data_IF_296485280530
#
_entry.id   IF_296485280530
#
_cell.length_a   1.000
_cell.length_b   1.000
_cell.length_c   1.000
_cell.angle_alpha   90.00
_cell.angle_beta   90.00
_cell.angle_gamma   90.00
#
_symmetry.space_group_name_H-M   'P 1'
#
loop_
_entity.id
_entity.type
_entity.pdbx_description
1 polymer ?
#
# COMPACT_ATOMS: atom_id res chain seq x y z
N UNK A 1 78.83 -32.69 18.37
CA UNK A 1 78.55 -32.78 17.35
C UNK A 1 77.67 -34.07 17.24
N UNK A 2 76.22 -34.16 16.81
CA UNK A 2 75.66 -33.17 15.81
C UNK A 2 74.28 -33.26 16.23
N UNK A 3 73.06 -32.41 16.86
CA UNK A 3 72.08 -32.72 16.57
C UNK A 3 71.19 -33.02 15.37
N UNK A 4 70.88 -34.20 14.77
CA UNK A 4 70.30 -34.13 13.37
C UNK A 4 69.29 -34.73 13.44
N UNK A 5 68.13 -33.99 14.54
CA UNK A 5 66.64 -34.67 14.69
C UNK A 5 65.64 -34.06 14.38
N UNK A 6 65.52 -32.29 14.75
CA UNK A 6 64.22 -31.44 14.85
C UNK A 6 64.32 -31.10 12.96
N UNK A 7 64.59 -31.34 11.91
CA UNK A 7 64.97 -30.64 10.67
C UNK A 7 63.43 -31.41 10.00
N UNK A 8 62.72 -32.74 9.79
CA UNK A 8 61.48 -33.19 8.98
C UNK A 8 59.86 -32.38 9.77
N UNK A 9 59.86 -31.88 10.92
CA UNK A 9 59.05 -31.62 11.16
C UNK A 9 58.37 -30.56 11.19
N UNK A 10 58.93 -29.50 10.24
CA UNK A 10 59.05 -28.10 9.61
C UNK A 10 58.33 -28.37 8.47
N UNK A 11 57.81 -29.25 7.54
CA UNK A 11 57.63 -29.34 6.21
C UNK A 11 56.25 -29.41 6.16
N UNK A 12 55.42 -30.28 7.00
CA UNK A 12 53.65 -30.36 7.39
C UNK A 12 53.09 -28.76 7.55
N UNK A 13 53.99 -28.05 7.70
CA UNK A 13 52.97 -26.91 8.08
C UNK A 13 52.79 -25.97 6.91
N UNK A 14 53.34 -25.84 5.70
CA UNK A 14 53.41 -25.17 4.44
C UNK A 14 52.37 -25.43 4.07
N UNK A 15 51.39 -26.71 4.05
CA UNK A 15 50.83 -27.29 3.35
C UNK A 15 49.39 -26.57 3.55
N UNK A 16 48.95 -26.42 4.69
CA UNK A 16 47.73 -25.78 5.68
C UNK A 16 47.38 -24.54 4.90
N UNK A 17 48.35 -23.50 4.27
CA UNK A 17 48.75 -21.90 3.85
C UNK A 17 47.77 -21.80 2.69
N UNK A 18 47.96 -23.13 1.84
CA UNK A 18 46.80 -22.67 0.54
C UNK A 18 45.46 -23.05 0.68
N UNK A 19 44.89 -23.34 1.68
CA UNK A 19 43.15 -23.63 1.58
C UNK A 19 42.56 -22.38 2.70
N UNK A 20 43.34 -21.32 2.64
CA UNK A 20 42.37 -20.32 2.99
C UNK A 20 43.00 -19.13 1.61
N UNK A 21 42.89 -19.30 0.36
CA UNK A 21 43.06 -17.96 -0.34
C UNK A 21 41.87 -17.93 -1.12
N UNK A 22 40.91 -17.96 0.22
CA UNK A 22 39.36 -17.06 -0.53
C UNK A 22 39.36 -15.92 0.38
N UNK A 23 39.72 -14.58 -0.12
CA UNK A 23 39.45 -13.26 1.04
C UNK A 23 38.08 -12.42 0.40
N UNK A 24 37.36 -12.99 -0.32
CA UNK A 24 35.95 -12.58 -0.81
C UNK A 24 35.39 -14.22 -0.66
N UNK A 25 34.36 -14.08 0.13
CA UNK A 25 32.77 -15.04 0.17
C UNK A 25 32.47 -15.34 -1.40
N UNK A 26 32.25 -16.42 -1.73
CA UNK A 26 31.93 -16.91 -3.08
C UNK A 26 30.26 -16.76 -3.10
N UNK A 27 30.28 -15.40 -3.83
CA UNK A 27 28.65 -14.64 -4.11
C UNK A 27 28.37 -15.92 -4.74
N UNK A 28 27.60 -16.93 -4.44
CA UNK A 28 27.20 -17.34 -5.00
C UNK A 28 26.11 -16.82 -5.33
N UNK A 29 26.06 -16.13 -6.78
CA UNK A 29 24.61 -14.92 -7.41
C UNK A 29 23.81 -16.32 -7.91
N UNK A 30 22.66 -16.67 -6.72
CA UNK A 30 21.58 -17.08 -7.39
C UNK A 30 21.22 -17.04 -8.88
N UNK A 31 20.48 -17.74 -9.68
CA UNK A 31 20.41 -17.06 -11.08
C UNK A 31 19.66 -15.76 -11.22
N UNK A 32 20.85 -14.87 -11.98
CA UNK A 32 20.25 -13.47 -12.11
C UNK A 32 18.57 -13.60 -12.92
N UNK A 33 18.30 -12.59 -11.88
CA UNK A 33 16.56 -12.39 -11.76
C UNK A 33 16.32 -12.08 -12.94
N UNK A 34 15.51 -13.02 -13.90
CA UNK A 34 15.35 -12.55 -15.57
C UNK A 34 14.67 -11.52 -15.76
N UNK A 35 13.35 -10.82 -14.26
CA UNK A 35 12.62 -9.51 -14.67
C UNK A 35 13.66 -8.56 -13.83
N UNK A 36 14.69 -8.83 -13.81
CA UNK A 36 15.43 -7.40 -12.98
C UNK A 36 15.26 -6.09 -13.65
N UNK A 37 15.46 -6.26 -15.01
CA UNK A 37 15.86 -5.19 -16.02
C UNK A 37 14.11 -4.81 -16.42
N UNK A 38 12.63 -5.70 -16.25
CA UNK A 38 11.18 -4.92 -15.81
C UNK A 38 10.68 -4.33 -14.75
N UNK A 39 11.61 -5.34 -13.59
CA UNK A 39 10.92 -4.40 -12.32
C UNK A 39 11.78 -3.21 -12.28
N UNK A 40 12.76 -2.82 -12.65
CA UNK A 40 13.56 -1.10 -12.46
C UNK A 40 12.79 -0.52 -13.77
N UNK A 41 12.02 -0.57 -14.96
CA UNK A 41 10.97 -0.37 -15.61
C UNK A 41 10.20 -0.22 -15.45
N UNK A 42 9.22 -0.24 -14.06
CA UNK A 42 8.10 -0.66 -14.19
C UNK A 42 7.55 0.81 -13.43
N UNK A 43 6.55 1.44 -14.33
CA UNK A 43 5.53 2.06 -13.24
C UNK A 43 5.32 1.67 -11.94
N UNK A 44 5.45 2.58 -11.04
CA UNK A 44 4.88 2.54 -9.82
C UNK A 44 3.38 1.73 -9.61
N UNK A 45 3.16 1.24 -9.32
CA UNK A 45 1.63 0.12 -9.86
C UNK A 45 0.53 1.55 -8.74
N UNK A 46 0.29 2.40 -9.03
CA UNK A 46 -0.84 2.88 -8.83
C UNK A 46 -1.67 1.95 -7.49
N UNK A 47 -1.80 1.74 -6.45
CA UNK A 47 -2.82 0.60 -5.81
C UNK A 47 -4.18 1.60 -5.61
N UNK A 48 -5.18 1.36 -5.96
CA UNK A 48 -6.46 1.36 -5.66
C UNK A 48 -6.65 2.00 -4.60
N UNK A 49 -6.78 4.11 -4.04
CA UNK A 49 -7.06 4.24 -3.29
C UNK A 49 -7.78 3.32 -1.88
N UNK A 50 -7.22 3.21 -0.68
CA UNK A 50 -7.63 2.56 0.20
C UNK A 50 -8.58 3.74 1.10
N UNK A 51 -9.87 2.75 1.68
CA UNK A 51 -10.64 3.28 2.34
C UNK A 51 -10.18 4.12 3.78
N UNK A 52 -10.26 5.53 3.41
CA UNK A 52 -9.16 6.34 4.69
C UNK A 52 -10.38 6.41 6.02
N UNK A 53 -11.38 6.35 5.86
CA UNK A 53 -12.51 6.45 6.34
C UNK A 53 -14.00 6.00 6.37
N UNK A 54 -15.21 5.38 7.17
CA UNK A 54 -15.95 4.61 7.04
C UNK A 54 -16.67 5.59 7.57
N UNK A 55 -17.89 6.45 7.47
CA UNK A 55 -18.72 7.17 8.39
C UNK A 55 -20.61 6.28 7.91
N UNK A 56 -20.91 6.32 8.94
CA UNK A 56 -22.46 6.16 9.05
C UNK A 56 -23.24 7.31 9.30
N UNK A 57 -23.88 7.83 8.15
CA UNK A 57 -24.33 8.82 8.48
C UNK A 57 -25.74 8.53 8.83
N UNK A 58 -26.79 9.14 9.65
CA UNK A 58 -28.29 9.29 10.17
C UNK A 58 -28.93 10.72 9.32
N UNK A 59 -29.70 10.93 8.45
CA UNK A 59 -30.28 12.15 8.07
C UNK A 59 -31.52 12.28 8.16
N UNK A 60 -31.70 13.57 7.78
CA UNK A 60 -33.05 13.97 8.71
C UNK A 60 -34.10 13.35 8.80
N UNK A 61 -34.36 12.89 7.57
CA UNK A 61 -35.75 11.59 7.00
C UNK A 61 -35.03 9.29 7.82
N UNK A 62 -34.34 9.53 8.96
CA UNK A 62 -33.92 8.62 9.56
C UNK A 62 -33.36 7.83 8.61
N UNK A 63 -33.12 7.80 7.49
CA UNK A 63 -32.88 7.08 6.28
C UNK A 63 -30.75 6.94 7.01
N UNK A 64 -30.20 5.63 6.36
CA UNK A 64 -28.77 5.63 7.03
C UNK A 64 -28.18 5.43 5.79
N UNK A 65 -27.20 6.02 5.51
CA UNK A 65 -26.38 6.51 4.43
C UNK A 65 -24.86 6.21 4.40
N UNK A 66 -24.18 5.46 3.82
CA UNK A 66 -22.91 4.96 4.34
C UNK A 66 -22.17 5.85 3.51
N UNK A 67 -20.98 6.14 3.68
CA UNK A 67 -19.60 6.84 2.99
C UNK A 67 -18.04 6.74 3.37
N UNK A 68 -18.06 5.76 2.71
CA UNK A 68 -16.50 5.71 2.59
C UNK A 68 -15.63 6.76 2.14
N UNK A 69 -14.81 7.16 2.73
CA UNK A 69 -13.68 8.58 2.35
C UNK A 69 -12.59 7.67 1.87
N UNK A 70 -12.36 7.67 0.61
CA UNK A 70 -11.28 7.28 0.34
C UNK A 70 -9.65 8.18 0.38
N UNK A 71 -8.56 7.24 0.46
CA UNK A 71 -7.33 8.11 1.04
C UNK A 71 -6.51 9.26 -0.41
N UNK A 72 -7.25 9.05 -0.85
CA UNK A 72 -6.91 10.25 -2.76
C UNK A 72 -7.67 11.82 -1.57
N UNK A 73 -8.40 11.98 -0.92
CA UNK A 73 -9.51 12.44 -0.36
C UNK A 73 -10.38 13.24 -1.44
N UNK A 74 -10.41 12.73 -2.74
CA UNK A 74 -11.09 12.96 -3.75
C UNK A 74 -11.82 11.91 -4.48
N UNK A 75 -12.07 10.81 -3.81
CA UNK A 75 -13.18 9.99 -4.40
C UNK A 75 -13.62 9.50 -3.03
N UNK A 76 -15.04 9.01 -2.84
CA UNK A 76 -15.82 8.76 -1.77
C UNK A 76 -16.77 7.62 -2.50
N UNK A 77 -16.80 6.59 -1.57
CA UNK A 77 -18.09 5.39 -2.00
C UNK A 77 -19.40 5.70 -0.94
N UNK A 78 -20.68 5.79 -2.10
CA UNK A 78 -22.22 6.28 -1.68
C UNK A 78 -22.65 4.81 -1.04
N UNK A 79 -23.04 4.36 0.00
CA UNK A 79 -24.24 3.00 0.15
C UNK A 79 -25.13 3.81 1.00
N UNK A 80 -26.54 3.15 0.10
CA UNK A 80 -27.32 3.91 0.80
C UNK A 80 -28.45 2.25 1.63
N UNK A 81 -27.71 1.46 1.70
CA UNK A 81 -28.07 0.55 2.36
C UNK A 81 -26.79 -0.51 2.71
N UNK A 82 -26.78 -0.98 4.11
CA UNK A 82 -25.79 -1.67 4.59
C UNK A 82 -25.58 -2.79 3.67
N UNK A 83 -24.12 -2.74 2.91
CA UNK A 83 -23.77 -4.06 1.77
C UNK A 83 -24.42 -3.72 0.58
N UNK A 84 -25.03 -2.80 0.49
CA UNK A 84 -25.31 -2.43 -1.14
C UNK A 84 -25.01 -2.28 -1.73
N UNK A 85 -25.07 -1.41 -3.23
CA UNK A 85 -24.20 -1.42 -4.50
C UNK A 85 -23.79 0.30 -4.01
N UNK A 86 -22.24 0.06 -4.24
CA UNK A 86 -21.63 1.55 -3.70
C UNK A 86 -21.26 2.45 -5.28
N UNK A 87 -22.19 3.66 -4.91
CA UNK A 87 -22.21 4.49 -5.57
C UNK A 87 -20.59 5.53 -5.68
N UNK A 88 -19.35 5.37 -6.45
CA UNK A 88 -18.43 6.28 -6.65
C UNK A 88 -18.83 7.55 -6.74
N UNK A 89 -18.69 8.49 -5.99
CA UNK A 89 -18.12 9.67 -5.99
C UNK A 89 -17.18 10.42 -6.14
N UNK A 90 -17.14 11.70 -7.01
CA UNK A 90 -16.01 12.23 -6.99
C UNK A 90 -15.80 13.46 -6.78
N UNK A 91 -15.14 14.50 -6.61
CA UNK A 91 -14.82 15.85 -5.85
C UNK A 91 -13.86 16.12 -7.05
N UNK A 92 -14.09 17.09 -7.54
CA UNK A 92 -13.31 18.05 -8.68
C UNK A 92 -11.84 18.47 -7.88
N UNK A 93 -11.79 19.09 -6.88
CA UNK A 93 -10.81 19.51 -6.26
C UNK A 93 -10.60 18.94 -4.09
N UNK A 94 -10.09 18.68 -3.41
CA UNK A 94 -9.76 18.51 -2.18
C UNK A 94 -11.12 19.42 -1.33
N UNK A 95 -11.50 18.89 -1.05
CA UNK A 95 -12.52 19.79 -0.01
C UNK A 95 -13.77 20.32 -0.62
N UNK A 96 -14.14 19.77 -2.24
CA UNK A 96 -15.18 20.26 -2.88
C UNK A 96 -16.20 19.01 -2.41
N UNK A 97 -17.43 19.44 -2.73
CA UNK A 97 -18.17 18.38 -3.01
C UNK A 97 -18.05 17.12 -3.90
N UNK A 98 -18.62 15.75 -3.29
CA UNK A 98 -18.52 14.21 -4.42
C UNK A 98 -19.22 14.36 -4.83
N UNK A 99 -19.32 14.25 -6.30
CA UNK A 99 -20.54 14.69 -6.75
C UNK A 99 -20.98 12.89 -7.94
N UNK A 100 -21.62 12.53 -8.03
CA UNK A 100 -21.64 11.26 -9.35
C UNK A 100 -22.88 10.96 -9.13
N UNK A 101 -23.77 10.74 -10.89
CA UNK A 101 -25.17 10.04 -10.93
C UNK A 101 -26.29 10.46 -10.20
N UNK A 102 -26.32 12.17 -9.92
CA UNK A 102 -27.27 12.75 -9.32
C UNK A 102 -27.45 13.18 -7.93
N UNK A 103 -26.05 12.32 -6.86
CA UNK A 103 -26.12 11.62 -5.98
C UNK A 103 -24.71 13.09 -5.60
N UNK A 104 -25.07 14.02 -4.45
CA UNK A 104 -24.03 14.92 -4.38
C UNK A 104 -23.83 14.56 -2.46
N UNK A 105 -22.24 14.45 -2.14
CA UNK A 105 -21.90 14.46 -0.52
C UNK A 105 -21.00 16.17 -0.47
N UNK A 106 -21.95 16.95 0.47
CA UNK A 106 -20.94 17.81 0.48
C UNK A 106 -20.46 17.66 2.20
N UNK A 107 -19.11 18.31 2.50
CA UNK A 107 -18.64 17.79 3.80
C UNK A 107 -18.37 16.88 3.79
N UNK A 108 -16.78 16.50 4.92
CA UNK A 108 -16.36 15.25 5.17
C UNK A 108 -16.42 14.91 6.94
N UNK A 109 -16.87 15.69 7.50
CA UNK A 109 -16.53 15.72 8.79
C UNK A 109 -18.02 14.95 10.02
N UNK A 110 -18.15 15.11 10.75
CA UNK A 110 -19.73 14.66 11.50
C UNK A 110 -20.91 14.70 10.80
N UNK A 111 -20.97 16.26 10.67
CA UNK A 111 -22.37 16.78 9.89
C UNK A 111 -21.89 16.88 8.17
N UNK A 112 -22.57 16.53 7.13
CA UNK A 112 -22.63 16.90 6.38
C UNK A 112 -23.69 17.07 5.52
N UNK A 113 -23.76 17.35 4.29
CA UNK A 113 -25.16 17.39 3.37
C UNK A 113 -25.33 16.33 2.03
N UNK A 114 -26.15 15.88 2.21
CA UNK A 114 -26.45 14.40 1.10
C UNK A 114 -27.40 14.81 0.23
N UNK A 115 -27.36 14.78 -0.92
CA UNK A 115 -28.61 14.60 -2.01
C UNK A 115 -28.48 13.70 -2.53
N UNK A 116 -29.38 12.95 -2.50
CA UNK A 116 -29.91 11.34 -2.71
C UNK A 116 -31.03 10.97 -4.36
N UNK A 117 -30.60 10.88 -5.50
CA UNK A 117 -31.69 10.87 -6.96
C UNK A 117 -32.97 10.64 -6.10
N UNK A 118 -34.10 11.37 -6.54
CA UNK A 118 -35.21 11.30 -5.93
C UNK A 118 -35.62 11.55 -4.67
N UNK A 119 -34.72 12.62 -3.70
CA UNK A 119 -34.95 13.15 -2.57
C UNK A 119 -34.28 13.95 -2.69
N UNK A 120 -34.93 15.30 -1.88
CA UNK A 120 -33.97 16.56 -1.41
C UNK A 120 -32.30 16.49 -1.05
N UNK A 121 -31.47 17.58 -1.07
CA UNK A 121 -31.10 17.53 0.03
C UNK A 121 -30.84 17.30 1.30
N UNK A 122 -30.14 16.82 2.35
CA UNK A 122 -30.37 16.62 3.80
C UNK A 122 -29.80 16.70 4.43
N UNK A 123 -29.56 17.35 5.69
CA UNK A 123 -28.47 17.91 6.54
C UNK A 123 -28.53 16.00 7.31
N UNK A 124 -27.55 15.12 7.45
CA UNK A 124 -27.34 14.11 8.14
C UNK A 124 -25.93 14.31 8.77
N UNK A 125 -25.95 13.43 9.81
CA UNK A 125 -25.22 13.42 10.94
C UNK A 125 -24.68 12.20 11.49
N UNK A 126 -23.35 11.56 11.67
CA UNK A 126 -22.83 10.56 12.47
C UNK A 126 -23.55 10.09 13.48
#
# INVERSE_FOLDING_TARGET
MKFYIPLIAVASLTLLSACNKNDEPEVVGGPADPMAAELANAAPVELPPSVKANKQFRCKDNSLIFVDYMSDDKTAQLRTEKGGPATTLKAEEVGKPFTAEGFEVSGAGDEVTITVPGKGAQACHV
#
